data_IF_874334641998
#
_entry.id   IF_874334641998
#
_cell.length_a   1.000
_cell.length_b   1.000
_cell.length_c   1.000
_cell.angle_alpha   90.00
_cell.angle_beta   90.00
_cell.angle_gamma   90.00
#
_symmetry.space_group_name_H-M   'P 1'
#
loop_
_entity.id
_entity.type
_entity.pdbx_description
1 polymer ?
#
# COMPACT_ATOMS: atom_id res chain seq x y z
N UNK A 1 -41.96 -3.57 -39.86
CA UNK A 1 -41.93 -4.82 -39.48
C UNK A 1 -40.73 -5.25 -38.52
N UNK A 2 -40.74 -5.49 -36.98
CA UNK A 2 -40.07 -5.75 -36.21
C UNK A 2 -39.18 -7.08 -37.01
N UNK A 3 -37.64 -7.18 -36.43
CA UNK A 3 -37.32 -8.37 -35.81
C UNK A 3 -35.91 -8.66 -35.24
N UNK A 4 -35.76 -7.88 -34.02
CA UNK A 4 -34.61 -8.91 -33.11
C UNK A 4 -33.46 -9.61 -33.67
N UNK A 5 -31.90 -9.30 -33.40
CA UNK A 5 -31.01 -10.19 -33.15
C UNK A 5 -29.82 -9.30 -32.46
N UNK A 6 -30.25 -9.17 -30.88
CA UNK A 6 -29.33 -8.80 -29.64
C UNK A 6 -28.77 -9.99 -29.89
N UNK A 7 -27.56 -10.59 -29.99
CA UNK A 7 -26.61 -11.40 -30.35
C UNK A 7 -26.85 -11.72 -29.00
N UNK A 8 -26.66 -13.16 -28.53
CA UNK A 8 -26.49 -13.69 -27.22
C UNK A 8 -25.02 -13.52 -26.80
N UNK A 9 -24.26 -12.72 -27.32
CA UNK A 9 -22.73 -12.31 -26.87
C UNK A 9 -22.74 -11.17 -26.21
N UNK A 10 -23.68 -10.50 -25.74
CA UNK A 10 -24.14 -9.83 -24.56
C UNK A 10 -24.00 -10.06 -22.88
N UNK A 11 -24.23 -11.16 -23.17
CA UNK A 11 -24.33 -12.07 -21.81
C UNK A 11 -22.76 -12.79 -21.16
N UNK A 12 -21.86 -12.80 -21.62
CA UNK A 12 -20.96 -13.71 -21.04
C UNK A 12 -19.73 -12.65 -21.34
N UNK A 13 -19.46 -11.57 -20.83
CA UNK A 13 -18.27 -11.43 -19.71
C UNK A 13 -18.84 -10.17 -18.11
N UNK A 14 -20.38 -10.11 -18.34
CA UNK A 14 -20.36 -9.83 -16.98
C UNK A 14 -19.72 -10.13 -15.72
N UNK A 15 -18.48 -10.69 -15.38
CA UNK A 15 -18.20 -11.49 -14.73
C UNK A 15 -16.62 -11.63 -14.22
N UNK A 16 -16.22 -10.12 -15.16
CA UNK A 16 -15.13 -9.58 -14.46
C UNK A 16 -15.63 -7.85 -14.08
N UNK A 17 -16.57 -8.05 -13.26
CA UNK A 17 -16.72 -7.13 -12.49
C UNK A 17 -16.55 -7.88 -11.29
N UNK A 18 -15.30 -8.24 -11.00
CA UNK A 18 -14.62 -8.31 -9.64
C UNK A 18 -13.57 -6.86 -9.18
N UNK A 19 -14.34 -6.34 -8.76
CA UNK A 19 -13.33 -5.11 -7.57
C UNK A 19 -13.02 -4.04 -8.40
N UNK A 20 -14.05 -3.12 -7.95
CA UNK A 20 -13.97 -1.43 -7.92
C UNK A 20 -12.63 -0.97 -7.32
N UNK A 21 -11.47 -1.35 -8.04
CA UNK A 21 -10.24 -0.23 -7.57
C UNK A 21 -10.75 1.34 -7.92
N UNK A 22 -10.73 1.70 -6.66
CA UNK A 22 -11.16 3.36 -6.80
C UNK A 22 -9.71 4.22 -7.53
N UNK A 23 -9.87 5.20 -8.05
CA UNK A 23 -8.61 5.63 -8.87
C UNK A 23 -7.33 5.94 -8.21
N UNK A 24 -6.22 5.25 -8.44
CA UNK A 24 -5.32 5.83 -7.18
C UNK A 24 -5.37 6.64 -7.23
N UNK A 25 -4.92 7.60 -5.89
CA UNK A 25 -4.43 9.08 -5.22
C UNK A 25 -2.74 8.78 -5.71
N UNK A 26 -2.80 8.83 -7.10
CA UNK A 26 -1.65 8.70 -7.62
C UNK A 26 -0.23 9.10 -6.98
N UNK A 27 -0.23 10.38 -6.25
CA UNK A 27 0.66 11.04 -5.99
C UNK A 27 1.18 10.53 -4.25
N UNK A 28 0.34 10.35 -3.59
CA UNK A 28 1.24 9.71 -2.15
C UNK A 28 0.86 8.53 -2.08
N UNK A 29 0.36 7.33 -2.81
CA UNK A 29 0.05 6.01 -2.89
C UNK A 29 1.35 5.56 -3.53
N UNK A 30 1.87 6.46 -4.78
CA UNK A 30 3.33 6.10 -5.21
C UNK A 30 4.47 5.82 -4.52
N UNK A 31 4.71 7.30 -3.67
CA UNK A 31 5.94 7.52 -2.76
C UNK A 31 6.05 6.13 -1.63
N UNK A 32 4.78 5.64 -1.17
CA UNK A 32 4.64 5.06 -0.38
C UNK A 32 4.95 2.97 -0.75
N UNK A 33 4.19 3.17 -1.79
CA UNK A 33 4.80 2.13 -2.68
C UNK A 33 6.06 1.81 -2.86
N UNK A 34 7.11 3.02 -3.27
CA UNK A 34 7.98 2.76 -3.74
C UNK A 34 9.20 2.84 -2.30
N UNK A 35 8.97 3.38 -1.53
CA UNK A 35 9.49 2.95 -0.50
C UNK A 35 9.14 1.45 0.62
N UNK A 36 8.13 1.24 0.20
CA UNK A 36 7.96 -0.22 0.42
C UNK A 36 8.68 -1.48 -0.33
N UNK A 37 8.49 -0.94 -1.20
CA UNK A 37 9.30 -2.06 -2.27
C UNK A 37 10.88 -1.85 -1.97
N UNK A 38 11.34 -1.17 -1.69
CA UNK A 38 12.73 -0.63 -1.55
C UNK A 38 13.01 -1.57 0.12
N UNK A 39 11.96 -1.67 1.07
CA UNK A 39 12.49 -2.48 2.14
C UNK A 39 12.46 -4.12 1.96
N UNK A 40 12.12 -4.44 0.47
CA UNK A 40 11.57 -5.97 0.06
C UNK A 40 10.32 -6.25 0.28
N UNK A 41 9.35 -5.60 0.48
CA UNK A 41 8.15 -5.94 0.84
C UNK A 41 7.59 -6.21 -0.29
N UNK A 42 6.47 -7.40 0.04
CA UNK A 42 5.75 -8.49 -1.61
C UNK A 42 4.66 -7.26 -2.16
N UNK A 43 4.65 -7.26 -3.05
CA UNK A 43 3.39 -6.47 -3.60
C UNK A 43 2.31 -6.76 -3.13
N UNK A 44 1.77 -8.18 -2.75
CA UNK A 44 0.16 -8.10 -1.98
C UNK A 44 0.33 -7.38 -0.48
N UNK A 45 1.17 -7.08 0.45
CA UNK A 45 1.37 -6.55 1.51
C UNK A 45 1.55 -5.20 0.99
N UNK A 46 1.74 -4.49 0.12
CA UNK A 46 1.72 -3.27 0.14
C UNK A 46 0.80 -2.65 -0.60
N UNK A 47 -0.12 -3.62 -1.69
CA UNK A 47 -1.53 -3.67 -2.16
C UNK A 47 -2.54 -3.15 -0.74
N UNK A 48 -2.06 -4.21 0.53
CA UNK A 48 -3.41 -4.02 1.33
C UNK A 48 -2.64 -2.63 2.17
N UNK A 49 -1.30 -2.47 2.59
CA UNK A 49 -1.42 -1.34 3.15
C UNK A 49 -1.61 -0.03 2.22
N UNK A 50 -1.92 -0.25 1.01
CA UNK A 50 -2.58 1.08 0.43
C UNK A 50 -4.22 1.06 0.59
N UNK A 51 -4.56 -0.34 0.59
CA UNK A 51 -5.95 -0.08 0.87
C UNK A 51 -6.55 0.03 1.92
N UNK A 52 -5.70 -0.06 2.99
CA UNK A 52 -6.26 0.32 4.47
C UNK A 52 -5.64 1.48 4.41
N UNK A 53 -5.83 2.52 3.55
CA UNK A 53 -5.36 4.29 3.39
C UNK A 53 -4.19 4.63 4.40
N UNK A 54 -3.39 3.76 4.40
CA UNK A 54 -1.90 4.18 5.36
C UNK A 54 -1.43 5.12 4.28
N UNK A 55 -0.89 6.31 4.51
CA UNK A 55 0.08 7.14 3.97
C UNK A 55 1.72 6.77 4.66
N UNK A 56 2.70 7.10 3.43
CA UNK A 56 4.07 7.15 4.29
C UNK A 56 4.54 7.75 5.12
N UNK A 57 3.83 8.71 5.23
CA UNK A 57 3.61 9.54 6.81
C UNK A 57 3.51 8.57 7.82
N UNK A 58 2.69 7.83 7.85
CA UNK A 58 1.74 7.34 8.85
C UNK A 58 2.39 6.04 9.12
N UNK A 59 3.42 5.37 8.57
CA UNK A 59 3.91 4.07 8.19
C UNK A 59 5.73 4.87 8.74
N UNK A 60 5.79 6.04 8.69
CA UNK A 60 7.15 6.31 8.94
C UNK A 60 7.29 6.86 10.29
N UNK A 61 6.13 7.68 10.97
CA UNK A 61 5.78 8.28 12.37
C UNK A 61 5.39 7.80 13.16
N UNK A 62 3.82 7.45 12.52
CA UNK A 62 2.50 7.18 13.31
C UNK A 62 2.63 5.09 13.74
N UNK A 63 2.77 4.25 13.14
CA UNK A 63 2.79 3.08 13.02
C UNK A 63 3.96 2.64 13.95
N UNK A 64 3.23 1.48 14.81
CA UNK A 64 3.67 0.40 15.86
C UNK A 64 3.95 -0.91 15.43
N UNK A 65 5.07 -1.57 16.13
CA UNK A 65 5.32 -3.07 16.02
C UNK A 65 4.34 -3.91 15.69
N UNK A 66 2.75 -3.69 16.79
CA UNK A 66 1.99 -4.15 16.78
C UNK A 66 1.05 -4.16 15.45
N UNK A 67 1.06 -3.01 14.87
CA UNK A 67 -0.02 -2.37 13.55
C UNK A 67 0.94 -3.24 12.56
N UNK A 68 2.72 -3.46 12.63
CA UNK A 68 2.58 -4.21 11.54
C UNK A 68 2.54 -5.43 11.50
N UNK A 69 2.28 -6.36 13.19
CA UNK A 69 1.78 -7.66 12.97
C UNK A 69 0.57 -7.37 12.79
N UNK A 70 -0.55 -6.91 12.57
CA UNK A 70 -2.03 -6.97 12.40
C UNK A 70 -1.91 -7.14 11.22
N UNK A 71 -1.68 -6.54 10.33
CA UNK A 71 -1.04 -6.45 9.05
C UNK A 71 -1.00 -7.85 8.31
N UNK A 72 -0.54 -8.81 9.38
CA UNK A 72 -0.33 -10.02 8.97
C UNK A 72 1.18 -10.38 8.17
N UNK A 73 1.73 -9.13 8.49
CA UNK A 73 3.32 -9.44 7.82
C UNK A 73 4.17 -10.79 8.02
N UNK A 74 5.12 -11.65 7.32
CA UNK A 74 5.81 -12.49 6.61
C UNK A 74 7.02 -11.81 8.18
N UNK A 75 7.36 -12.51 9.23
CA UNK A 75 8.15 -12.24 10.45
C UNK A 75 9.40 -11.69 9.81
N UNK A 76 10.07 -11.97 8.59
CA UNK A 76 11.36 -11.33 7.89
C UNK A 76 10.82 -10.03 7.08
N UNK A 77 9.93 -9.90 6.70
CA UNK A 77 9.08 -8.51 6.12
C UNK A 77 8.74 -7.43 7.27
N UNK A 78 8.36 -7.89 8.49
CA UNK A 78 8.07 -7.36 9.74
C UNK A 78 9.34 -6.24 10.43
N UNK A 79 10.42 -7.48 10.64
CA UNK A 79 11.62 -6.89 10.91
C UNK A 79 12.59 -5.75 10.14
N UNK A 80 12.49 -6.22 8.80
CA UNK A 80 12.81 -4.99 7.85
C UNK A 80 12.58 -3.72 7.88
N UNK A 81 11.10 -4.13 7.69
CA UNK A 81 10.45 -2.73 8.09
C UNK A 81 10.27 -1.85 8.85
N UNK A 82 10.60 -2.63 10.15
CA UNK A 82 10.25 -2.16 11.80
C UNK A 82 11.56 -1.27 11.54
N UNK A 83 12.98 -1.97 11.35
CA UNK A 83 14.14 -1.36 11.20
C UNK A 83 13.92 -0.14 10.57
N UNK A 84 13.75 -0.18 9.19
CA UNK A 84 13.83 1.16 8.21
C UNK A 84 12.93 2.23 8.76
N UNK A 85 11.85 1.87 9.56
CA UNK A 85 10.98 3.12 10.29
C UNK A 85 11.96 3.36 11.47
N UNK A 86 12.15 2.36 12.33
CA UNK A 86 13.35 3.01 13.94
C UNK A 86 14.28 3.55 13.10
N UNK A 87 15.15 3.57 11.87
CA UNK A 87 16.29 4.21 11.52
C UNK A 87 16.04 5.32 11.08
N UNK A 88 14.51 5.69 10.44
CA UNK A 88 14.22 7.22 10.10
C UNK A 88 14.16 8.20 11.10
N UNK A 89 13.32 7.23 12.49
CA UNK A 89 12.94 8.11 13.12
C UNK A 89 14.04 8.88 14.26
N UNK A 90 15.03 7.83 14.39
CA UNK A 90 16.67 8.12 14.76
C UNK A 90 17.20 10.03 14.32
N UNK A 91 17.28 8.98 12.67
CA UNK A 91 17.54 10.27 11.85
C UNK A 91 17.01 11.45 12.02
N UNK A 92 15.64 11.22 11.84
CA UNK A 92 14.96 12.59 12.24
C UNK A 92 15.27 13.40 13.33
N UNK A 93 15.43 12.91 14.89
CA UNK A 93 15.37 13.39 15.77
C UNK A 93 17.16 14.09 15.94
N UNK A 94 18.05 13.46 14.95
CA UNK A 94 19.85 14.05 15.01
C UNK A 94 19.69 15.40 14.21
N UNK A 95 18.67 15.41 13.00
CA UNK A 95 19.16 16.51 12.15
C UNK A 95 18.55 17.73 12.83
N UNK A 96 18.15 17.62 13.80
CA UNK A 96 17.29 18.99 14.83
C UNK A 96 18.79 19.54 15.77
N UNK A 97 19.72 18.94 16.06
CA UNK A 97 20.68 18.87 16.84
C UNK A 97 22.27 19.50 16.22
N UNK A 98 22.24 20.39 15.24
CA UNK A 98 23.58 21.25 14.36
C UNK A 98 23.04 22.46 13.78
N UNK A 99 22.77 22.98 14.90
CA UNK A 99 23.10 24.83 14.19
C UNK A 99 23.67 25.66 15.67
N UNK A 100 25.19 25.40 15.69
CA UNK A 100 25.73 26.28 16.39
C UNK A 100 26.27 27.56 15.52
#
# INVERSE_FOLDING_TARGET
TCASSVSARDLAVLCMTKNLAPPPRQGTDKELIDWLQLQGTDANTIEKIVEENYTLSDILNDITKEDLRCLRLRGGVLCRLWHAVSQYRRQAQESSATED
#
